data_IF_238342997354
#
_entry.id   IF_238342997354
#
_cell.length_a   1.000
_cell.length_b   1.000
_cell.length_c   1.000
_cell.angle_alpha   90.00
_cell.angle_beta   90.00
_cell.angle_gamma   90.00
#
_symmetry.space_group_name_H-M   'P 1'
#
loop_
_entity.id
_entity.type
_entity.pdbx_description
1 polymer ?
#
# COMPACT_ATOMS: atom_id res chain seq x y z
N UNK A 1 62.87 12.99 0.62
CA UNK A 1 63.91 12.42 -0.04
C UNK A 1 63.19 11.54 -1.04
N UNK A 2 62.84 11.46 -2.02
CA UNK A 2 63.96 11.97 -3.31
C UNK A 2 62.73 12.27 -4.03
N UNK A 3 62.16 13.14 -4.72
CA UNK A 3 63.27 13.91 -6.15
C UNK A 3 63.17 13.08 -7.12
N UNK A 4 62.61 13.33 -8.75
CA UNK A 4 63.20 13.43 -9.68
C UNK A 4 61.85 13.48 -10.82
N UNK A 5 61.44 14.33 -11.48
CA UNK A 5 62.33 15.38 -12.50
C UNK A 5 62.93 15.00 -13.35
N UNK A 6 62.32 15.26 -14.51
CA UNK A 6 63.43 15.42 -15.96
C UNK A 6 62.07 14.33 -17.52
N UNK A 7 62.26 15.66 -18.17
CA UNK A 7 63.15 16.04 -19.53
C UNK A 7 62.42 14.90 -20.33
N UNK A 8 61.65 15.19 -21.71
CA UNK A 8 62.66 16.09 -23.28
C UNK A 8 61.28 16.87 -24.01
N UNK A 9 60.99 17.59 -25.02
CA UNK A 9 61.36 18.27 -26.11
C UNK A 9 61.12 17.73 -27.25
N UNK A 10 59.98 18.16 -28.32
CA UNK A 10 60.74 18.61 -29.45
C UNK A 10 59.39 19.04 -30.24
N UNK A 11 59.88 19.84 -30.59
CA UNK A 11 59.50 20.79 -32.23
C UNK A 11 58.43 19.83 -32.97
N UNK A 12 57.37 20.98 -33.58
CA UNK A 12 57.58 21.59 -35.18
C UNK A 12 56.49 22.12 -35.26
N UNK A 13 56.35 23.73 -35.71
CA UNK A 13 55.50 24.62 -35.86
C UNK A 13 56.24 24.58 -37.66
N UNK A 14 56.05 25.09 -39.45
CA UNK A 14 54.39 25.39 -39.18
C UNK A 14 53.73 25.09 -40.36
N UNK A 15 52.58 25.71 -40.56
CA UNK A 15 51.93 25.32 -41.72
C UNK A 15 50.37 27.02 -42.36
N UNK A 16 51.01 28.00 -43.00
CA UNK A 16 50.35 29.09 -42.99
C UNK A 16 49.18 28.33 -43.71
N UNK A 17 47.77 28.78 -44.08
CA UNK A 17 46.81 29.07 -45.15
C UNK A 17 46.34 29.51 -44.69
N UNK A 18 45.66 30.57 -45.52
CA UNK A 18 45.27 31.76 -45.61
C UNK A 18 43.21 31.63 -45.32
N UNK A 19 42.59 32.54 -44.97
CA UNK A 19 41.19 33.34 -45.31
C UNK A 19 40.31 32.77 -45.92
N UNK A 20 39.45 32.01 -45.28
CA UNK A 20 38.03 32.53 -46.14
C UNK A 20 36.65 32.61 -44.96
N UNK A 21 36.24 34.45 -45.31
CA UNK A 21 35.29 34.57 -44.89
C UNK A 21 33.95 33.77 -45.23
N UNK A 22 32.92 33.51 -44.02
CA UNK A 22 31.76 32.61 -44.76
C UNK A 22 30.32 32.29 -44.08
N UNK A 23 30.20 33.30 -43.24
CA UNK A 23 28.94 33.61 -42.53
C UNK A 23 27.93 32.34 -41.72
N UNK A 24 27.61 32.47 -40.73
CA UNK A 24 26.00 32.04 -39.91
C UNK A 24 26.33 30.76 -39.05
N UNK A 25 26.41 31.28 -37.71
CA UNK A 25 26.36 29.77 -36.45
C UNK A 25 24.70 30.19 -36.78
N UNK A 26 24.03 29.17 -37.16
CA UNK A 26 22.71 28.67 -36.64
C UNK A 26 22.87 27.61 -35.92
N UNK A 27 23.56 27.34 -34.66
CA UNK A 27 23.20 26.08 -33.69
C UNK A 27 21.71 26.15 -33.75
N UNK A 28 21.29 25.24 -34.53
CA UNK A 28 19.90 24.44 -34.30
C UNK A 28 19.89 23.99 -32.79
N UNK A 29 19.82 24.69 -31.31
CA UNK A 29 19.88 23.72 -30.36
C UNK A 29 18.34 23.36 -30.20
N UNK A 30 18.19 21.90 -30.95
CA UNK A 30 17.09 21.11 -31.01
C UNK A 30 16.92 20.78 -29.70
N UNK A 31 17.08 21.49 -28.12
CA UNK A 31 17.03 20.94 -26.79
C UNK A 31 15.67 20.05 -26.86
N UNK A 32 16.28 18.63 -26.75
CA UNK A 32 15.52 17.83 -26.19
C UNK A 32 15.35 17.88 -24.73
N UNK A 33 14.02 18.72 -24.66
CA UNK A 33 13.69 18.78 -23.30
C UNK A 33 13.29 17.79 -22.75
N UNK A 34 14.02 17.17 -21.62
CA UNK A 34 13.51 16.29 -21.20
C UNK A 34 12.16 16.89 -20.50
N UNK A 35 11.14 16.18 -20.50
CA UNK A 35 9.92 16.12 -19.45
C UNK A 35 9.96 16.68 -18.10
N UNK A 36 9.69 18.01 -17.99
CA UNK A 36 10.04 18.33 -16.37
C UNK A 36 8.96 17.46 -16.03
N UNK A 37 9.32 15.96 -15.23
CA UNK A 37 8.58 15.54 -14.25
C UNK A 37 8.82 16.56 -13.01
N UNK A 38 7.54 17.76 -12.63
CA UNK A 38 7.37 18.10 -11.76
C UNK A 38 8.04 17.78 -10.53
N UNK A 39 9.29 17.88 -9.77
CA UNK A 39 9.85 17.61 -8.83
C UNK A 39 8.62 18.14 -7.56
N UNK A 40 7.81 16.87 -7.13
CA UNK A 40 6.69 16.81 -5.88
C UNK A 40 7.53 17.77 -4.69
N UNK A 41 6.76 18.91 -4.52
CA UNK A 41 7.14 19.25 -3.21
C UNK A 41 7.67 18.55 -2.16
N UNK A 42 8.76 18.79 -1.66
CA UNK A 42 9.18 18.31 -0.26
C UNK A 42 8.54 18.50 1.15
N UNK A 43 7.44 19.48 1.31
CA UNK A 43 6.65 18.59 1.85
C UNK A 43 6.11 17.42 2.40
N UNK A 44 6.09 16.73 3.76
CA UNK A 44 5.79 15.47 4.12
C UNK A 44 4.13 15.65 4.11
N UNK A 45 3.58 15.14 3.11
CA UNK A 45 2.23 14.95 2.83
C UNK A 45 1.86 13.50 3.32
N UNK A 46 0.55 13.83 4.34
CA UNK A 46 0.25 12.78 5.04
C UNK A 46 0.07 11.24 3.78
N UNK A 47 0.14 10.46 3.55
CA UNK A 47 -0.05 9.41 2.83
C UNK A 47 -1.55 9.52 2.44
N UNK A 48 -1.94 9.37 1.50
CA UNK A 48 -3.37 9.15 0.86
C UNK A 48 -3.33 7.88 0.09
N UNK A 49 -4.57 6.84 0.45
CA UNK A 49 -4.05 5.84 -0.11
C UNK A 49 -5.15 5.83 -1.68
N UNK A 50 -5.85 7.12 -1.64
CA UNK A 50 -6.39 7.57 -3.04
C UNK A 50 -5.54 8.58 -4.07
N UNK A 51 -4.72 8.38 -4.50
CA UNK A 51 -3.20 9.29 -5.16
C UNK A 51 -4.29 9.74 -6.16
N UNK A 52 -3.93 10.85 -7.10
CA UNK A 52 -3.94 11.52 -8.54
C UNK A 52 -3.17 10.65 -8.99
N UNK A 53 -3.26 9.77 -10.27
CA UNK A 53 -2.94 8.68 -10.96
C UNK A 53 -2.19 9.52 -12.57
N UNK A 54 -3.68 10.16 -12.68
CA UNK A 54 -3.57 10.87 -13.72
C UNK A 54 -4.07 11.99 -14.11
N UNK A 55 -3.50 13.43 -15.02
CA UNK A 55 -4.14 14.74 -14.95
C UNK A 55 -4.89 14.72 -16.71
N UNK A 56 -6.12 15.20 -17.03
CA UNK A 56 -6.50 14.96 -17.79
C UNK A 56 -7.13 16.27 -18.79
N UNK A 57 -6.89 16.95 -19.27
CA UNK A 57 -7.30 18.24 -19.78
C UNK A 57 -7.49 19.35 -18.34
N UNK A 58 -6.83 19.33 -17.50
CA UNK A 58 -6.58 19.82 -16.28
C UNK A 58 -7.71 19.05 -15.00
N UNK A 59 -8.49 17.63 -15.49
CA UNK A 59 -9.14 16.98 -14.72
C UNK A 59 -8.11 16.43 -13.90
N UNK A 60 -8.04 15.82 -12.67
CA UNK A 60 -7.18 14.94 -11.98
C UNK A 60 -8.51 13.50 -12.14
N UNK A 61 -7.65 12.40 -12.62
CA UNK A 61 -8.13 10.95 -12.25
C UNK A 61 -7.06 10.70 -10.92
N UNK A 62 -8.09 10.04 -10.07
CA UNK A 62 -7.67 9.10 -8.91
C UNK A 62 -7.69 7.50 -8.81
N UNK A 63 -7.18 7.36 -8.29
CA UNK A 63 -6.77 5.73 -8.29
C UNK A 63 -8.15 5.06 -7.55
N UNK A 64 -9.46 5.59 -7.27
CA UNK A 64 -10.61 5.37 -6.98
C UNK A 64 -11.16 4.80 -8.36
N UNK A 65 -10.71 6.04 -9.35
CA UNK A 65 -11.60 6.34 -10.49
C UNK A 65 -11.37 4.87 -12.12
N UNK A 66 -10.24 4.16 -11.21
CA UNK A 66 -9.28 3.34 -12.01
C UNK A 66 -10.05 1.89 -11.44
N UNK A 67 -10.74 1.57 -10.16
CA UNK A 67 -11.08 0.79 -9.51
C UNK A 67 -11.66 -0.30 -10.60
N UNK A 68 -11.95 -1.54 -10.51
CA UNK A 68 -12.60 -2.64 -10.63
C UNK A 68 -13.12 -3.80 -9.61
N UNK A 69 -13.32 -4.56 -9.75
CA UNK A 69 -13.43 -5.47 -8.83
C UNK A 69 -12.32 -6.60 -8.51
N UNK A 70 -11.58 -7.02 -9.66
CA UNK A 70 -10.00 -7.91 -9.45
C UNK A 70 -8.98 -6.44 -9.11
N UNK A 71 -9.31 -5.36 -9.15
CA UNK A 71 -8.19 -4.33 -8.24
C UNK A 71 -8.66 -3.99 -7.07
N UNK A 72 -9.93 -3.87 -6.59
CA UNK A 72 -10.28 -3.73 -5.37
C UNK A 72 -9.97 -4.89 -4.69
N UNK A 73 -10.48 -5.68 -4.90
CA UNK A 73 -9.26 -7.60 -3.58
C UNK A 73 -7.92 -7.04 -3.70
N UNK A 74 -7.30 -6.65 -5.01
CA UNK A 74 -5.55 -6.59 -5.22
C UNK A 74 -5.41 -5.38 -4.13
N UNK A 75 -6.02 -4.04 -4.28
CA UNK A 75 -6.22 -3.54 -2.73
C UNK A 75 -6.34 -3.59 -1.61
N UNK A 76 -7.38 -4.83 -1.03
CA UNK A 76 -8.04 -5.07 -0.14
C UNK A 76 -6.74 -6.09 0.60
N UNK A 77 -6.33 -6.99 -0.54
CA UNK A 77 -5.03 -8.03 0.16
C UNK A 77 -3.48 -7.34 0.10
N UNK A 78 -3.61 -6.14 -0.48
CA UNK A 78 -2.34 -5.09 -0.39
C UNK A 78 -2.15 -4.44 1.10
N UNK A 79 -3.43 -4.15 1.37
CA UNK A 79 -4.08 -3.46 2.32
C UNK A 79 -3.91 -4.04 3.64
N UNK A 80 -4.01 -5.49 4.01
CA UNK A 80 -4.15 -6.67 4.95
C UNK A 80 -2.60 -6.42 5.05
N UNK A 81 -1.40 -7.07 4.16
CA UNK A 81 -0.10 -7.18 4.08
C UNK A 81 0.48 -6.20 4.87
N UNK A 82 -0.05 -4.40 3.95
CA UNK A 82 0.53 -3.48 4.52
C UNK A 82 0.55 -3.08 6.12
N UNK A 83 -1.01 -3.26 6.56
CA UNK A 83 -0.94 -3.35 7.98
C UNK A 83 -0.35 -4.56 8.81
N UNK A 84 -0.15 -5.25 8.60
CA UNK A 84 0.52 -6.35 9.72
C UNK A 84 2.15 -5.89 9.42
N UNK A 85 2.51 -5.58 8.17
CA UNK A 85 4.22 -5.21 8.29
C UNK A 85 4.12 -3.46 9.24
N UNK A 86 3.38 -2.64 8.95
CA UNK A 86 2.94 -1.43 10.11
C UNK A 86 2.99 -1.84 10.88
N UNK A 87 1.93 -2.73 11.82
CA UNK A 87 2.36 -3.02 12.91
C UNK A 87 3.64 -3.08 13.58
N UNK A 88 4.45 -4.33 12.86
CA UNK A 88 5.57 -5.08 13.79
C UNK A 88 6.51 -3.48 13.55
N UNK A 89 6.18 -3.25 12.66
CA UNK A 89 7.54 -1.33 12.16
C UNK A 89 7.00 -0.64 13.35
N UNK A 90 6.42 -0.36 13.46
CA UNK A 90 5.63 0.86 14.44
C UNK A 90 6.20 0.18 16.07
N UNK A 91 5.91 -1.11 16.50
CA UNK A 91 6.30 -2.00 17.89
C UNK A 91 8.47 -1.62 17.84
N UNK A 92 9.04 -2.26 16.36
CA UNK A 92 10.24 -1.93 16.85
C UNK A 92 10.70 -0.51 16.84
N UNK A 93 10.16 0.24 16.27
CA UNK A 93 10.36 1.75 16.40
C UNK A 93 10.46 2.15 18.04
N UNK A 94 9.22 2.06 18.75
CA UNK A 94 8.75 2.08 20.14
C UNK A 94 9.33 1.47 21.06
N UNK A 95 10.09 0.15 20.82
CA UNK A 95 10.94 -0.66 21.72
C UNK A 95 11.80 0.15 22.15
N UNK A 96 12.61 0.89 21.74
CA UNK A 96 13.66 1.90 21.87
C UNK A 96 13.17 2.58 23.36
N UNK A 97 12.52 3.28 23.11
CA UNK A 97 11.53 4.54 23.93
C UNK A 97 11.05 3.55 25.18
N UNK A 98 10.32 2.68 24.62
CA UNK A 98 8.83 2.01 25.56
C UNK A 98 9.34 0.46 25.63
N UNK A 99 10.20 -0.17 26.50
CA UNK A 99 10.51 -1.19 26.48
C UNK A 99 9.13 -2.59 26.66
N UNK A 100 8.27 -2.05 27.36
CA UNK A 100 7.28 -2.58 28.04
C UNK A 100 6.28 -3.17 26.16
N UNK A 101 6.89 -2.33 25.03
CA UNK A 101 6.23 -3.30 23.85
C UNK A 101 7.30 -4.41 23.44
N UNK A 102 8.59 -4.31 24.21
CA UNK A 102 9.16 -5.31 23.36
C UNK A 102 8.74 -6.67 23.28
N UNK A 103 8.12 -7.24 22.17
CA UNK A 103 7.90 -8.78 22.29
C UNK A 103 8.81 -9.82 22.51
N UNK A 104 8.40 -10.62 23.32
CA UNK A 104 8.84 -12.01 23.72
C UNK A 104 8.70 -12.92 23.11
N UNK A 105 8.48 -14.10 23.14
CA UNK A 105 8.17 -15.68 22.92
C UNK A 105 6.26 -14.96 23.10
N UNK A 106 5.53 -15.47 22.16
CA UNK A 106 4.29 -15.04 21.98
C UNK A 106 3.34 -16.94 22.74
N UNK A 107 2.89 -16.63 23.75
CA UNK A 107 1.97 -17.47 24.41
C UNK A 107 1.64 -18.16 23.07
N UNK A 108 1.85 -20.05 23.81
CA UNK A 108 1.69 -20.91 22.92
C UNK A 108 0.21 -21.60 23.51
N UNK A 109 -0.29 -22.43 22.62
CA UNK A 109 -1.59 -23.05 22.56
C UNK A 109 -1.39 -24.24 23.33
N UNK A 110 -2.68 -23.95 24.30
CA UNK A 110 -2.75 -24.99 25.70
C UNK A 110 -3.39 -26.54 25.20
N UNK A 111 -3.22 -27.90 25.67
CA UNK A 111 -4.09 -29.00 25.00
C UNK A 111 -5.61 -28.17 25.16
N UNK A 112 -5.97 -27.71 26.06
CA UNK A 112 -7.74 -27.32 26.35
C UNK A 112 -8.01 -26.15 24.78
N UNK A 113 -7.03 -25.98 24.42
CA UNK A 113 -7.02 -24.66 23.54
C UNK A 113 -7.08 -25.05 22.15
N UNK A 114 -6.45 -26.79 22.28
CA UNK A 114 -6.29 -27.32 21.05
C UNK A 114 -7.79 -27.92 20.58
N UNK A 115 -8.51 -28.80 21.94
CA UNK A 115 -9.73 -29.99 21.94
C UNK A 115 -10.85 -28.80 22.00
N UNK A 116 -10.58 -27.60 22.41
CA UNK A 116 -11.52 -26.78 22.58
C UNK A 116 -12.01 -26.25 20.70
N UNK A 117 -11.02 -25.84 20.02
CA UNK A 117 -11.00 -25.51 18.57
C UNK A 117 -11.28 -26.74 18.05
N UNK A 118 -11.25 -28.20 17.87
CA UNK A 118 -11.61 -29.22 17.65
C UNK A 118 -13.30 -29.48 17.85
N UNK A 119 -13.31 -29.33 18.77
CA UNK A 119 -15.03 -29.63 19.40
C UNK A 119 -15.87 -28.13 18.50
N UNK A 120 -15.50 -26.55 18.92
CA UNK A 120 -15.96 -26.16 18.34
C UNK A 120 -16.05 -25.82 16.36
N UNK A 121 -15.01 -25.91 15.99
CA UNK A 121 -14.78 -25.88 14.53
C UNK A 121 -15.87 -26.53 13.62
N UNK A 122 -16.85 -26.31 12.79
CA UNK A 122 -17.52 -26.95 12.04
C UNK A 122 -16.63 -27.29 10.87
N UNK A 123 -17.22 -28.58 10.57
CA UNK A 123 -16.71 -29.69 9.65
C UNK A 123 -15.46 -30.23 9.84
N UNK A 124 -14.55 -29.74 10.80
CA UNK A 124 -13.31 -30.53 11.58
C UNK A 124 -12.74 -32.07 11.63
N UNK A 125 -14.56 -32.02 12.14
CA UNK A 125 -14.74 -34.05 12.65
C UNK A 125 -14.81 -34.52 11.04
N UNK A 126 -14.81 -34.04 9.97
CA UNK A 126 -14.93 -34.91 8.87
C UNK A 126 -13.45 -34.82 8.44
N UNK A 127 -12.47 -33.72 8.46
CA UNK A 127 -11.21 -34.15 7.94
C UNK A 127 -10.07 -35.44 8.85
N UNK A 128 -10.65 -35.76 10.30
CA UNK A 128 -9.82 -36.83 10.82
C UNK A 128 -10.28 -36.94 12.52
N UNK A 129 -9.85 -37.78 13.21
CA UNK A 129 -9.90 -37.46 15.08
C UNK A 129 -9.18 -36.33 15.59
N UNK A 130 -9.20 -36.05 16.73
CA UNK A 130 -8.42 -35.21 17.64
C UNK A 130 -6.94 -34.94 17.28
N UNK A 131 -6.64 -36.39 17.50
CA UNK A 131 -5.46 -37.14 17.54
C UNK A 131 -4.68 -36.68 16.13
N UNK A 132 -5.39 -37.47 15.17
CA UNK A 132 -4.62 -36.63 13.39
C UNK A 132 -4.92 -35.43 13.54
N UNK A 133 -5.38 -34.62 14.18
CA UNK A 133 -5.42 -33.20 13.61
C UNK A 133 -5.13 -32.27 14.49
N UNK A 134 -4.21 -32.78 16.09
CA UNK A 134 -3.82 -32.15 16.91
C UNK A 134 -3.08 -30.89 16.28
N UNK A 135 -1.66 -31.72 15.18
CA UNK A 135 -0.31 -31.27 15.23
C UNK A 135 -0.85 -29.91 14.03
N UNK A 136 -2.08 -30.11 13.56
CA UNK A 136 -1.94 -29.26 12.44
C UNK A 136 -2.63 -28.08 12.87
N UNK A 137 -3.58 -28.46 14.51
CA UNK A 137 -4.13 -27.38 15.08
C UNK A 137 -3.63 -26.18 15.87
N UNK A 138 -2.67 -27.22 16.42
CA UNK A 138 -0.98 -26.72 17.19
C UNK A 138 -0.97 -25.45 16.52
N UNK A 139 0.00 -26.05 15.11
CA UNK A 139 0.44 -24.91 14.22
C UNK A 139 -0.39 -23.97 13.96
N UNK A 140 -1.58 -24.14 13.58
CA UNK A 140 -2.56 -23.11 13.23
C UNK A 140 -2.67 -22.23 14.83
N UNK A 141 -2.61 -22.33 15.69
CA UNK A 141 -3.04 -21.83 16.87
C UNK A 141 -1.57 -20.98 17.23
N UNK A 142 -0.91 -21.36 17.08
CA UNK A 142 0.42 -20.65 17.45
C UNK A 142 0.41 -19.48 16.44
N UNK A 143 0.15 -19.41 15.41
CA UNK A 143 -0.07 -19.03 14.26
C UNK A 143 -0.90 -17.47 14.89
N UNK A 144 -1.93 -17.86 15.19
CA UNK A 144 -3.41 -17.20 15.66
C UNK A 144 -2.79 -16.54 16.63
N UNK A 145 -2.06 -16.68 18.34
CA UNK A 145 -1.51 -16.11 19.04
C UNK A 145 -0.95 -15.40 19.13
N UNK A 146 0.47 -15.69 17.84
CA UNK A 146 1.45 -14.68 17.52
C UNK A 146 1.04 -13.43 17.00
N UNK A 147 -0.21 -13.50 16.17
CA UNK A 147 -0.37 -12.86 15.61
C UNK A 147 -1.66 -11.67 16.90
N UNK A 148 -2.14 -12.28 17.30
CA UNK A 148 -3.10 -11.60 18.36
C UNK A 148 -2.20 -10.77 19.51
N UNK A 149 -0.94 -11.65 20.12
CA UNK A 149 0.07 -10.92 20.85
C UNK A 149 0.72 -9.69 20.09
N UNK A 150 0.88 -9.67 18.95
CA UNK A 150 1.87 -8.38 17.81
C UNK A 150 0.41 -7.17 17.99
N UNK A 151 -0.83 -7.63 18.01
CA UNK A 151 -1.94 -6.80 17.88
C UNK A 151 -2.51 -6.20 19.36
N UNK A 152 -2.34 -6.93 20.40
CA UNK A 152 -2.19 -6.75 21.71
C UNK A 152 -1.64 -5.19 22.12
N UNK A 153 0.03 -5.58 21.59
CA UNK A 153 0.80 -4.84 21.83
C UNK A 153 0.70 -3.48 20.55
N UNK A 154 0.67 -3.72 19.37
CA UNK A 154 0.18 -2.46 18.74
C UNK A 154 -1.12 -1.42 19.56
N UNK A 155 -2.12 -2.24 19.91
CA UNK A 155 -3.45 -1.57 20.39
C UNK A 155 -3.04 -0.58 21.60
N UNK A 156 -2.29 -1.33 22.63
CA UNK A 156 -1.32 -0.66 23.47
C UNK A 156 -1.04 0.87 23.40
N UNK A 157 0.31 0.56 22.11
CA UNK A 157 0.89 1.73 21.77
C UNK A 157 -0.21 2.74 20.90
N UNK A 158 -1.02 2.10 20.39
CA UNK A 158 -2.43 3.02 19.88
C UNK A 158 -2.88 4.02 20.96
N UNK A 159 -3.55 3.39 21.90
CA UNK A 159 -4.55 3.71 23.02
C UNK A 159 -3.53 4.91 24.01
N UNK A 160 -2.07 4.56 24.20
CA UNK A 160 -1.37 5.21 24.91
C UNK A 160 -1.42 6.40 23.85
N UNK A 161 -1.66 7.20 22.62
CA UNK A 161 -0.95 8.15 21.35
C UNK A 161 0.53 8.07 21.12
N UNK A 162 1.49 6.72 21.29
CA UNK A 162 2.82 6.55 20.98
C UNK A 162 2.78 6.42 19.36
N UNK A 163 1.99 6.29 18.75
CA UNK A 163 1.71 6.01 17.24
C UNK A 163 0.70 6.50 16.70
N UNK A 164 0.82 7.55 15.42
CA UNK A 164 -0.10 7.64 14.82
C UNK A 164 -0.55 7.07 13.43
N UNK A 165 -1.65 6.44 12.57
CA UNK A 165 -1.37 5.77 11.87
C UNK A 165 -2.32 6.36 10.79
N UNK A 166 -1.85 6.58 9.91
CA UNK A 166 -2.58 7.26 8.60
C UNK A 166 -2.58 6.02 7.25
N UNK A 167 -2.26 4.97 7.12
CA UNK A 167 -2.27 3.88 6.15
C UNK A 167 -4.51 3.50 6.72
N UNK A 168 -5.12 4.04 5.87
CA UNK A 168 -6.52 3.96 5.94
C UNK A 168 -6.74 2.60 4.86
N UNK A 169 -8.06 1.96 5.42
CA UNK A 169 -8.68 0.76 4.33
C UNK A 169 -9.28 1.08 3.12
N UNK A 170 -9.07 0.73 1.69
CA UNK A 170 -9.56 0.91 1.11
C UNK A 170 -11.27 0.96 1.19
N UNK A 171 -12.00 1.98 0.42
CA UNK A 171 -13.61 1.87 0.51
C UNK A 171 -13.97 0.75 0.08
N UNK A 172 -14.66 0.42 1.68
CA UNK A 172 -15.83 -0.96 1.01
C UNK A 172 -16.41 -1.08 -0.40
N UNK A 173 -16.93 -0.21 -0.82
CA UNK A 173 -18.06 -0.12 -2.02
C UNK A 173 -17.12 -0.40 -3.06
N UNK A 174 -17.41 -1.29 -3.69
CA UNK A 174 -16.39 -1.73 -5.32
C UNK A 174 -16.92 -0.73 -6.07
N UNK A 175 -18.41 0.25 -6.42
CA UNK A 175 -18.64 1.03 -7.17
C UNK A 175 -18.82 2.24 -6.45
N UNK A 176 -18.91 2.99 -7.23
CA UNK A 176 -19.52 4.50 -7.19
C UNK A 176 -19.98 4.86 -8.04
N UNK A 177 -21.47 5.28 -7.71
CA UNK A 177 -22.57 5.62 -8.81
C UNK A 177 -23.28 6.97 -8.68
N UNK A 178 -23.21 7.64 -10.08
CA UNK A 178 -24.38 9.01 -10.03
C UNK A 178 -25.65 8.76 -9.17
N UNK A 179 -25.77 9.45 -8.51
CA UNK A 179 -27.55 9.52 -8.36
C UNK A 179 -28.46 9.56 -9.29
N UNK A 180 -27.69 9.62 -10.79
CA UNK A 180 -28.95 9.82 -11.73
C UNK A 180 -28.73 8.58 -12.58
N UNK A 181 -27.84 7.59 -12.42
CA UNK A 181 -27.71 6.29 -12.57
C UNK A 181 -28.86 5.56 -11.88
N UNK A 182 -29.28 5.95 -10.34
CA UNK A 182 -30.12 5.08 -9.94
C UNK A 182 -31.28 5.13 -9.83
N UNK A 183 -32.44 4.09 -9.34
CA UNK A 183 -34.21 4.03 -9.86
C UNK A 183 -33.91 4.78 -8.50
N UNK A 184 -34.66 5.89 -8.76
CA UNK A 184 -35.13 6.79 -7.55
C UNK A 184 -36.70 6.36 -6.92
N UNK A 185 -37.23 5.98 -5.84
CA UNK A 185 -37.81 5.54 -5.36
C UNK A 185 -38.40 6.70 -4.31
N UNK A 186 -40.14 7.26 -4.41
CA UNK A 186 -40.62 8.11 -4.08
C UNK A 186 -42.09 7.68 -3.65
N UNK A 187 -42.74 8.11 -2.50
CA UNK A 187 -44.18 8.04 -2.62
C UNK A 187 -45.00 8.88 -3.25
N UNK A 188 -46.03 8.68 -4.20
CA UNK A 188 -46.29 9.68 -5.16
C UNK A 188 -47.00 10.76 -4.30
N UNK A 189 -46.06 11.71 -5.12
CA UNK A 189 -46.95 13.50 -4.86
C UNK A 189 -45.76 13.88 -3.44
N UNK A 190 -44.61 13.21 -3.26
CA UNK A 190 -43.78 13.77 -1.93
C UNK A 190 -42.07 13.17 -2.85
N UNK A 191 -41.54 14.62 -3.16
CA UNK A 191 -39.90 14.84 -3.41
C UNK A 191 -39.33 14.96 -2.12
N UNK A 192 -39.97 14.93 -1.06
CA UNK A 192 -39.09 14.83 0.14
C UNK A 192 -38.77 12.85 0.80
N UNK A 193 -39.71 12.56 0.22
CA UNK A 193 -39.66 11.31 0.40
C UNK A 193 -38.89 9.98 -0.61
N UNK A 194 -37.51 10.73 -1.29
CA UNK A 194 -37.08 10.46 -2.17
C UNK A 194 -36.06 9.48 -1.47
N UNK A 195 -35.76 8.12 -1.82
CA UNK A 195 -34.77 7.22 -1.61
C UNK A 195 -34.10 6.46 -2.97
N UNK A 196 -32.48 6.61 -2.04
CA UNK A 196 -32.11 5.35 -3.26
C UNK A 196 -31.33 4.37 -3.30
N UNK A 197 -32.08 3.39 -3.68
CA UNK A 197 -31.68 1.70 -3.54
C UNK A 197 -30.23 1.00 -4.31
N UNK A 198 -29.29 1.37 -3.85
CA UNK A 198 -28.42 0.26 -4.26
C UNK A 198 -28.18 -1.41 -3.87
N UNK A 199 -28.53 -2.12 -4.93
CA UNK A 199 -28.49 -2.91 -4.67
C UNK A 199 -27.33 -3.78 -5.41
N UNK A 200 -26.41 -4.19 -4.56
CA UNK A 200 -25.03 -5.29 -5.10
C UNK A 200 -25.16 -6.98 -5.24
N UNK A 201 -25.35 -7.27 -6.45
CA UNK A 201 -25.49 -8.60 -6.49
C UNK A 201 -24.28 -8.87 -6.53
N UNK A 202 -24.25 -9.68 -5.32
CA UNK A 202 -23.01 -11.11 -5.38
C UNK A 202 -23.43 -12.53 -5.99
N UNK A 203 -22.91 -12.75 -7.16
CA UNK A 203 -22.70 -14.12 -7.42
C UNK A 203 -23.25 -15.33 -7.00
N UNK A 204 -22.98 -14.90 -5.20
CA UNK A 204 -23.39 -16.41 -4.34
C UNK A 204 -24.52 -15.83 -3.67
N UNK A 205 -25.73 -15.96 -4.55
CA UNK A 205 -26.61 -16.87 -3.64
C UNK A 205 -27.90 -16.76 -4.13
N UNK A 206 -28.18 -18.39 -4.70
CA UNK A 206 -29.68 -18.83 -5.20
C UNK A 206 -30.56 -18.60 -3.79
N UNK A 207 -32.41 -17.87 -4.12
CA UNK A 207 -33.31 -16.97 -3.15
C UNK A 207 -33.57 -18.71 -1.93
N UNK A 208 -34.11 -18.59 -1.62
CA UNK A 208 -34.35 -19.07 -0.07
C UNK A 208 -35.85 -18.10 -0.72
#
# INVERSE_FOLDING_TARGET
VLLLKGFTSMQFLPLHFARFLGISVLVSLMGVFPSLVAAESNELRPYTNNPVVAIVDDEPVILEDVKNAQIHEAMVQLYQMQSQALKEKILDKLVKNHPELKLTDAPLPSKDDVARFYANTPGIKEMGTLEKMRDEITVYLEKVYARAYVDERYQLAINKGWAKVYLKAPLEFRLKAQISTAMLWSDEGDPSSRRVFLLEYSDFQCPF
#
